data_IF_902297747782
#
_entry.id   IF_902297747782
#
_cell.length_a   1.000
_cell.length_b   1.000
_cell.length_c   1.000
_cell.angle_alpha   90.00
_cell.angle_beta   90.00
_cell.angle_gamma   90.00
#
_symmetry.space_group_name_H-M   'P 1'
#
loop_
_entity.id
_entity.type
_entity.pdbx_description
1 polymer ?
#
# COMPACT_ATOMS: atom_id res chain seq x y z
N UNK A 1 17.85 -20.07 14.73
CA UNK A 1 17.51 -21.46 14.48
C UNK A 1 16.27 -21.77 13.96
N UNK A 2 16.23 -22.50 12.42
CA UNK A 2 14.96 -22.08 11.68
C UNK A 2 14.40 -22.99 11.97
N UNK A 3 13.46 -23.83 13.44
CA UNK A 3 12.80 -24.89 13.86
C UNK A 3 12.10 -25.29 12.90
N UNK A 4 10.63 -24.47 12.54
CA UNK A 4 9.83 -24.79 11.54
C UNK A 4 9.75 -25.21 10.51
N UNK A 5 11.13 -24.09 9.85
CA UNK A 5 11.17 -24.60 8.23
C UNK A 5 12.34 -25.58 8.09
N UNK A 6 13.08 -25.92 9.47
CA UNK A 6 13.75 -27.29 9.17
C UNK A 6 12.44 -28.65 9.23
N UNK A 7 11.57 -28.48 10.18
CA UNK A 7 10.43 -29.59 10.62
C UNK A 7 9.65 -29.89 9.83
N UNK A 8 9.13 -28.91 9.17
CA UNK A 8 8.12 -28.98 7.78
C UNK A 8 8.43 -29.27 6.58
N UNK A 9 9.60 -28.90 6.07
CA UNK A 9 10.44 -28.97 4.93
C UNK A 9 9.71 -28.18 3.92
N UNK A 10 8.89 -27.06 3.97
CA UNK A 10 8.19 -26.66 2.82
C UNK A 10 8.19 -25.06 3.40
N UNK A 11 7.78 -24.39 2.36
CA UNK A 11 7.40 -22.79 2.83
C UNK A 11 6.38 -22.22 3.09
N UNK A 12 6.85 -21.83 4.40
CA UNK A 12 5.96 -21.12 5.22
C UNK A 12 5.13 -19.84 4.72
N UNK A 13 3.85 -19.71 4.79
CA UNK A 13 2.81 -19.05 3.64
C UNK A 13 2.81 -17.51 4.47
N UNK A 14 2.30 -17.94 5.44
CA UNK A 14 1.89 -16.90 6.69
C UNK A 14 3.11 -16.95 8.02
N UNK A 15 2.98 -15.76 8.11
CA UNK A 15 3.56 -16.26 9.74
C UNK A 15 2.60 -14.66 10.39
N UNK A 16 1.70 -14.74 11.44
CA UNK A 16 1.41 -13.56 11.99
C UNK A 16 1.97 -13.46 13.96
N UNK A 17 2.17 -12.49 13.31
CA UNK A 17 3.07 -12.07 14.86
C UNK A 17 1.81 -11.11 15.36
N UNK A 18 1.63 -10.99 16.75
CA UNK A 18 0.84 -10.59 17.47
C UNK A 18 1.45 -9.70 18.36
N UNK A 19 1.87 -8.38 18.58
CA UNK A 19 2.69 -7.56 18.83
C UNK A 19 2.54 -6.95 20.08
N UNK A 20 1.22 -7.23 20.64
CA UNK A 20 0.97 -7.08 22.32
C UNK A 20 1.62 -7.49 22.90
N UNK A 21 2.11 -9.15 22.69
CA UNK A 21 2.71 -9.99 23.40
C UNK A 21 4.15 -10.14 23.01
N UNK A 22 4.92 -8.99 22.54
CA UNK A 22 6.47 -8.75 22.15
C UNK A 22 7.36 -8.96 23.75
N UNK A 23 8.24 -10.49 23.86
CA UNK A 23 9.10 -10.10 24.76
C UNK A 23 10.64 -10.48 24.05
N UNK A 24 11.29 -9.88 24.52
CA UNK A 24 12.64 -9.85 24.92
C UNK A 24 13.39 -11.25 25.02
N UNK A 25 14.19 -11.73 24.20
CA UNK A 25 14.66 -11.66 22.80
C UNK A 25 13.44 -12.29 21.84
N UNK A 26 13.52 -11.78 20.60
CA UNK A 26 12.70 -12.53 19.60
C UNK A 26 12.91 -13.92 19.15
N UNK A 27 12.49 -14.64 19.44
CA UNK A 27 12.77 -16.13 18.63
C UNK A 27 11.25 -16.48 17.68
N UNK A 28 11.13 -16.67 16.64
CA UNK A 28 9.87 -16.79 15.66
C UNK A 28 10.05 -18.24 15.24
N UNK A 29 11.09 -19.14 15.88
CA UNK A 29 10.81 -20.40 14.65
C UNK A 29 11.15 -20.27 13.42
N UNK A 30 11.07 -19.12 12.97
CA UNK A 30 10.83 -19.25 11.25
C UNK A 30 11.73 -17.77 10.90
N UNK A 31 12.78 -18.25 10.02
CA UNK A 31 13.67 -16.98 9.43
C UNK A 31 13.21 -16.33 8.19
N UNK A 32 12.06 -17.38 7.76
CA UNK A 32 11.79 -17.45 6.33
C UNK A 32 9.93 -17.79 5.94
N UNK A 33 9.31 -16.40 5.36
CA UNK A 33 7.74 -16.46 4.87
C UNK A 33 7.29 -16.15 3.43
N UNK A 34 6.26 -16.23 2.84
CA UNK A 34 5.83 -15.66 1.64
C UNK A 34 5.05 -14.41 2.36
N UNK A 35 4.29 -14.23 3.72
CA UNK A 35 3.76 -12.92 3.73
C UNK A 35 3.92 -13.17 5.58
N UNK A 36 4.15 -11.68 6.19
CA UNK A 36 3.99 -11.39 7.18
C UNK A 36 2.63 -10.50 7.71
N UNK A 37 2.27 -10.92 8.57
CA UNK A 37 1.09 -9.83 9.48
C UNK A 37 1.08 -9.71 10.60
N UNK A 38 1.13 -8.50 10.97
CA UNK A 38 1.51 -8.02 12.19
C UNK A 38 -0.15 -7.59 12.65
N UNK A 39 -0.63 -7.61 13.93
CA UNK A 39 -1.57 -7.63 14.61
C UNK A 39 -1.22 -6.81 16.10
N UNK A 40 -2.06 -6.57 16.36
CA UNK A 40 -1.90 -5.95 17.92
C UNK A 40 -3.17 -4.96 17.82
N UNK A 41 -3.07 -4.56 19.26
CA UNK A 41 -3.76 -3.27 19.98
C UNK A 41 -2.93 -1.54 20.59
N UNK A 42 -1.38 -2.41 20.61
CA UNK A 42 -0.73 -1.43 20.67
C UNK A 42 0.01 -0.77 19.11
N UNK A 43 -0.10 0.68 19.59
CA UNK A 43 0.85 1.19 18.26
C UNK A 43 2.17 0.94 18.55
N UNK A 44 3.07 0.69 17.06
CA UNK A 44 3.79 0.19 16.58
C UNK A 44 4.90 1.50 15.85
N UNK A 45 6.01 1.69 15.66
CA UNK A 45 6.66 2.12 14.99
C UNK A 45 7.71 1.81 14.42
N UNK A 46 8.59 2.41 14.13
CA UNK A 46 9.74 1.82 13.08
C UNK A 46 10.53 1.16 13.88
N UNK A 47 10.79 1.46 14.83
CA UNK A 47 12.04 0.49 15.66
C UNK A 47 11.18 -0.90 16.16
N UNK A 48 10.29 -1.13 15.92
CA UNK A 48 9.37 -2.55 16.37
C UNK A 48 9.68 -3.31 15.19
N UNK A 49 9.15 -2.50 14.16
CA UNK A 49 8.94 -2.99 12.95
C UNK A 49 10.42 -3.44 12.27
N UNK A 50 11.15 -2.36 12.40
CA UNK A 50 12.54 -2.70 11.90
C UNK A 50 13.07 -4.05 12.76
N UNK A 51 13.18 -4.72 13.95
CA UNK A 51 13.23 -5.49 14.56
C UNK A 51 12.96 -6.71 14.33
N UNK A 52 11.49 -6.87 13.98
CA UNK A 52 10.85 -7.83 13.28
C UNK A 52 11.46 -8.49 12.22
N UNK A 53 12.08 -7.48 11.11
CA UNK A 53 12.34 -7.65 9.63
C UNK A 53 13.51 -8.24 10.12
N UNK A 54 15.09 -7.83 10.83
CA UNK A 54 15.69 -8.42 11.04
C UNK A 54 15.88 -9.50 11.39
N UNK A 55 14.87 -10.50 12.15
CA UNK A 55 14.71 -11.58 12.22
C UNK A 55 13.89 -12.94 11.27
N UNK A 56 13.08 -11.67 10.54
CA UNK A 56 11.99 -12.90 9.35
C UNK A 56 12.60 -11.94 7.77
N UNK A 57 12.75 -13.15 6.83
CA UNK A 57 12.78 -12.69 5.56
C UNK A 57 11.50 -13.08 5.01
N UNK A 58 10.85 -11.92 4.36
CA UNK A 58 9.66 -11.76 3.83
C UNK A 58 9.59 -11.71 2.18
N UNK A 59 9.30 -12.80 1.74
CA UNK A 59 9.93 -13.13 -0.11
C UNK A 59 8.44 -12.28 -0.61
N UNK A 60 6.93 -12.06 -0.12
CA UNK A 60 5.70 -11.50 -0.86
C UNK A 60 5.11 -10.02 -0.82
N UNK A 61 4.68 -10.28 0.90
CA UNK A 61 4.08 -9.23 1.02
C UNK A 61 3.40 -8.99 2.47
N UNK A 62 2.94 -8.03 3.05
CA UNK A 62 2.82 -7.70 4.23
C UNK A 62 1.86 -7.09 4.80
N UNK A 63 0.96 -7.37 5.57
CA UNK A 63 -0.70 -7.16 6.11
C UNK A 63 -0.35 -6.79 7.60
N UNK A 64 -0.63 -5.42 7.69
CA UNK A 64 -0.55 -4.35 9.20
C UNK A 64 -2.16 -4.17 9.51
N UNK A 65 -2.58 -5.11 10.41
CA UNK A 65 -3.68 -5.20 11.55
C UNK A 65 -2.93 -4.62 12.85
N UNK A 66 -2.67 -3.73 12.58
CA UNK A 66 -1.79 -2.71 13.97
C UNK A 66 -2.16 -1.36 13.83
N UNK A 67 -2.17 -0.44 14.97
CA UNK A 67 -1.83 0.87 14.82
C UNK A 67 -0.67 1.18 14.47
N UNK A 68 -0.30 2.39 14.17
CA UNK A 68 0.88 2.74 13.48
C UNK A 68 1.41 3.96 14.14
N UNK A 69 2.12 4.25 14.47
CA UNK A 69 2.88 5.86 15.44
C UNK A 69 3.24 6.34 14.13
N UNK A 70 2.59 8.08 14.80
CA UNK A 70 2.65 9.02 13.52
C UNK A 70 4.18 9.28 13.00
N UNK A 71 4.96 8.77 14.42
CA UNK A 71 6.65 8.95 13.89
C UNK A 71 7.08 7.51 12.91
N UNK A 72 6.15 6.63 12.44
CA UNK A 72 6.35 6.29 11.49
C UNK A 72 7.55 6.43 9.91
N UNK A 73 8.43 6.23 9.73
CA UNK A 73 9.03 6.67 8.95
C UNK A 73 9.12 5.74 7.55
N UNK A 74 9.07 4.46 7.70
CA UNK A 74 9.07 3.49 7.00
C UNK A 74 10.22 2.45 7.58
N UNK A 75 10.44 1.04 6.89
CA UNK A 75 10.93 0.37 7.64
C UNK A 75 12.81 1.04 7.32
N UNK A 76 13.87 0.90 7.87
CA UNK A 76 14.72 1.55 7.83
C UNK A 76 15.48 0.35 7.04
N UNK A 77 15.58 -1.02 6.86
CA UNK A 77 16.35 -1.68 5.86
C UNK A 77 15.28 -1.62 4.37
N UNK A 78 14.45 -0.81 3.98
CA UNK A 78 13.55 -0.95 2.84
C UNK A 78 13.06 -1.98 2.42
N UNK A 79 13.09 -2.92 3.29
CA UNK A 79 12.94 -4.50 2.68
C UNK A 79 11.42 -4.65 2.71
N UNK A 80 10.45 -4.15 3.20
CA UNK A 80 9.09 -3.86 3.18
C UNK A 80 8.48 -3.16 2.06
N UNK A 81 9.03 -1.55 1.92
CA UNK A 81 9.05 -0.91 0.50
C UNK A 81 9.33 -1.63 -0.66
N UNK A 82 10.10 -2.50 -0.85
CA UNK A 82 9.98 -3.06 -2.27
C UNK A 82 9.84 -4.48 -2.16
N UNK A 83 8.87 -4.78 -1.46
CA UNK A 83 8.27 -6.20 -1.55
C UNK A 83 7.44 -6.50 -2.64
N UNK A 84 6.89 -7.96 -3.52
CA UNK A 84 6.83 -8.32 -4.63
C UNK A 84 5.10 -8.12 -4.82
N UNK A 85 4.43 -7.93 -3.72
CA UNK A 85 2.55 -8.44 -3.42
C UNK A 85 2.39 -6.93 -3.15
N UNK A 86 2.93 -6.04 -2.21
CA UNK A 86 2.33 -5.12 -1.65
C UNK A 86 2.66 -4.99 0.41
N UNK A 87 1.19 -4.25 0.28
CA UNK A 87 1.57 -3.59 1.82
C UNK A 87 -0.01 -3.31 1.91
N UNK A 88 -0.77 -3.78 3.00
CA UNK A 88 -2.31 -3.56 3.60
C UNK A 88 -1.82 -3.32 4.95
N UNK A 89 -2.63 -1.88 5.23
CA UNK A 89 -2.91 -1.44 6.42
C UNK A 89 -3.93 -1.15 6.97
N UNK A 90 -4.67 -2.36 7.45
CA UNK A 90 -5.98 -2.54 7.50
C UNK A 90 -6.79 -2.55 8.80
N UNK A 91 -5.67 -1.56 9.49
CA UNK A 91 -6.15 -1.48 10.95
C UNK A 91 -7.40 0.04 11.17
N UNK A 92 -7.72 -0.12 12.06
CA UNK A 92 -9.30 0.52 11.97
C UNK A 92 -9.06 2.20 12.38
N UNK A 93 -7.78 2.04 13.04
CA UNK A 93 -6.72 3.50 13.28
C UNK A 93 -6.57 4.35 11.63
N UNK A 94 -7.09 5.63 11.28
CA UNK A 94 -6.81 6.48 10.29
C UNK A 94 -5.04 6.37 10.24
N UNK A 95 -4.87 6.19 8.94
CA UNK A 95 -3.11 6.21 8.06
C UNK A 95 -2.66 7.67 8.13
N UNK A 96 -3.43 8.48 9.32
CA UNK A 96 -2.35 10.04 9.33
C UNK A 96 -0.56 9.64 9.06
N UNK A 97 -0.38 8.81 9.69
CA UNK A 97 1.46 8.59 9.42
C UNK A 97 1.90 8.17 7.73
N UNK A 98 1.08 7.96 7.31
CA UNK A 98 1.59 8.04 5.97
C UNK A 98 1.97 10.00 5.46
N UNK A 99 3.76 10.08 5.69
CA UNK A 99 4.10 11.18 4.83
C UNK A 99 4.12 11.04 3.58
N UNK A 100 4.17 12.49 3.22
CA UNK A 100 5.55 12.54 2.00
C UNK A 100 6.73 11.47 1.76
N UNK A 101 7.05 11.19 2.96
CA UNK A 101 8.62 10.98 2.56
C UNK A 101 7.98 9.35 2.87
N UNK A 102 7.15 8.99 3.30
CA UNK A 102 6.74 7.36 3.30
C UNK A 102 6.66 7.02 1.95
N UNK A 103 5.62 8.14 1.20
CA UNK A 103 5.02 7.91 0.15
C UNK A 103 5.95 7.65 -0.87
N UNK A 104 7.38 8.15 -1.32
CA UNK A 104 7.94 8.27 -2.25
C UNK A 104 9.01 7.31 -1.41
N UNK A 105 9.24 6.07 -0.56
CA UNK A 105 9.59 5.32 -0.42
C UNK A 105 9.48 3.92 -1.17
N UNK A 106 7.55 4.02 -1.16
CA UNK A 106 6.78 2.58 -1.45
C UNK A 106 7.15 2.53 -3.28
N UNK A 107 7.96 1.54 -3.17
CA UNK A 107 8.77 0.28 -3.95
C UNK A 107 7.76 -0.80 -4.45
N UNK A 108 6.52 -1.08 -4.34
CA UNK A 108 5.68 -1.92 -4.57
C UNK A 108 4.59 -2.25 -5.47
N UNK A 109 4.10 -2.92 -6.06
CA UNK A 109 2.65 -2.78 -6.59
C UNK A 109 1.56 -2.55 -6.17
N UNK A 110 1.62 -3.12 -5.12
CA UNK A 110 -0.02 -2.74 -4.48
C UNK A 110 0.22 -1.81 -2.50
N UNK A 111 -0.72 -1.04 -2.42
CA UNK A 111 -0.87 -0.31 -1.23
C UNK A 111 -1.78 -0.20 -1.08
N UNK A 112 -2.30 -0.81 0.08
CA UNK A 112 -3.68 -0.50 1.13
C UNK A 112 -3.91 0.51 2.20
N UNK A 113 -4.23 1.73 2.28
CA UNK A 113 -4.66 2.19 3.23
C UNK A 113 -5.78 2.16 3.47
N UNK A 114 -6.74 1.18 4.88
CA UNK A 114 -7.81 1.78 4.88
C UNK A 114 -7.98 2.76 5.43
N UNK A 115 -9.54 3.43 5.86
CA UNK A 115 -9.94 4.36 7.00
C UNK A 115 -8.95 5.51 6.66
N UNK A 116 -8.07 5.85 5.77
CA UNK A 116 -7.50 7.13 5.20
C UNK A 116 -8.60 8.61 5.81
N UNK A 117 -7.55 9.22 6.54
CA UNK A 117 -8.74 10.73 6.57
C UNK A 117 -7.59 11.74 5.88
N UNK A 118 -7.08 11.76 4.82
CA UNK A 118 -6.52 12.63 4.12
C UNK A 118 -7.46 13.48 2.97
N UNK A 119 -6.77 15.34 2.98
CA UNK A 119 -7.81 15.89 2.98
C UNK A 119 -7.29 15.55 0.98
N UNK A 120 -8.61 15.82 0.11
CA UNK A 120 -8.09 15.72 -1.58
C UNK A 120 -6.65 16.62 -1.41
N UNK A 121 -6.68 17.23 -1.35
CA UNK A 121 -5.10 18.34 -1.37
C UNK A 121 -3.73 17.12 -1.21
N UNK A 122 -4.29 16.25 0.02
CA UNK A 122 -3.02 15.60 0.15
C UNK A 122 -2.75 14.41 -0.81
N UNK A 123 -3.89 13.98 -1.23
CA UNK A 123 -4.11 12.70 -2.35
C UNK A 123 -3.49 12.96 -3.73
N UNK A 124 -3.96 14.53 -4.17
CA UNK A 124 -3.47 15.52 -5.47
C UNK A 124 -2.26 15.57 -5.21
N UNK A 125 -1.08 15.69 -4.17
CA UNK A 125 0.29 15.88 -4.05
C UNK A 125 0.57 14.51 -4.17
N UNK A 126 -0.13 13.47 -3.83
CA UNK A 126 0.57 12.07 -3.83
C UNK A 126 0.30 11.48 -5.44
N UNK A 127 -0.34 11.90 -6.12
CA UNK A 127 -1.00 11.68 -7.40
C UNK A 127 0.17 12.46 -8.40
N UNK A 128 0.55 13.97 -7.98
CA UNK A 128 1.36 14.86 -8.35
C UNK A 128 2.62 14.58 -8.36
N UNK A 129 3.13 14.08 -6.97
CA UNK A 129 4.73 12.92 -6.98
C UNK A 129 5.02 11.98 -7.93
N UNK A 130 3.66 10.97 -7.70
CA UNK A 130 3.56 9.58 -8.52
C UNK A 130 4.04 9.77 -9.98
N UNK A 131 3.15 10.86 -10.47
CA UNK A 131 3.13 11.25 -11.93
C UNK A 131 4.48 11.85 -12.63
N UNK A 132 5.62 12.46 -11.77
CA UNK A 132 6.35 13.34 -11.78
C UNK A 132 7.82 12.07 -11.08
N UNK A 133 7.86 10.85 -10.58
CA UNK A 133 8.11 10.40 -10.50
C UNK A 133 8.67 9.13 -10.91
N UNK A 134 9.71 8.36 -10.83
CA UNK A 134 10.36 7.09 -11.86
C UNK A 134 9.92 5.97 -11.30
N UNK A 135 8.48 5.97 -10.28
CA UNK A 135 7.98 4.63 -9.78
C UNK A 135 6.89 3.78 -11.08
N UNK A 136 7.76 2.94 -11.27
CA UNK A 136 7.40 1.90 -12.28
C UNK A 136 6.76 0.99 -11.92
N UNK A 137 6.89 0.16 -10.67
CA UNK A 137 6.13 -0.42 -9.84
C UNK A 137 4.31 -0.36 -9.42
N UNK A 138 4.30 0.63 -9.13
CA UNK A 138 3.18 0.78 -8.56
C UNK A 138 1.65 0.61 -9.64
N UNK A 139 1.03 -0.62 -9.19
CA UNK A 139 0.08 -0.80 -9.96
C UNK A 139 -1.04 -0.23 -9.66
N UNK A 140 -1.53 -0.05 -8.09
CA UNK A 140 -2.65 0.19 -7.62
C UNK A 140 -2.40 0.78 -6.27
N UNK A 141 -2.59 2.08 -5.65
CA UNK A 141 -2.76 2.69 -4.58
C UNK A 141 -4.36 2.82 -4.26
N UNK A 142 -5.02 1.99 -3.45
CA UNK A 142 -6.11 1.66 -2.88
C UNK A 142 -6.46 2.25 -1.29
N UNK A 143 -7.66 3.60 -1.13
CA UNK A 143 -7.67 4.07 0.37
C UNK A 143 -8.72 4.12 0.37
N UNK A 144 -9.53 3.46 0.79
CA UNK A 144 -10.96 3.64 1.79
C UNK A 144 -10.92 4.65 2.52
N UNK A 145 -11.34 6.23 2.49
CA UNK A 145 -11.71 7.16 3.14
C UNK A 145 -12.73 6.41 4.80
N UNK A 146 -12.35 7.45 5.55
CA UNK A 146 -13.60 7.39 6.87
C UNK A 146 -14.41 8.72 6.72
N UNK A 147 -14.11 9.94 5.96
CA UNK A 147 -15.22 10.73 5.74
C UNK A 147 -15.40 11.11 3.97
N UNK A 148 -16.51 11.01 3.53
CA UNK A 148 -16.54 11.23 2.25
C UNK A 148 -15.92 12.31 1.72
N UNK A 149 -15.07 11.98 0.58
CA UNK A 149 -14.07 12.84 -0.42
C UNK A 149 -15.18 13.64 -1.51
N UNK A 150 -15.70 14.91 -1.64
CA UNK A 150 -16.01 15.62 -2.59
C UNK A 150 -14.82 15.82 -3.61
N UNK A 151 -15.63 15.16 -4.72
CA UNK A 151 -14.47 14.90 -6.01
C UNK A 151 -14.50 16.69 -6.97
N UNK A 152 -15.15 17.24 -6.28
CA UNK A 152 -15.14 19.02 -6.92
C UNK A 152 -13.65 19.58 -5.66
N UNK A 153 -13.04 19.27 -4.88
CA UNK A 153 -12.30 19.77 -4.06
C UNK A 153 -10.53 18.62 -4.75
N UNK A 154 -10.66 17.76 -5.35
CA UNK A 154 -9.88 17.41 -6.42
C UNK A 154 -9.25 18.23 -7.45
N UNK A 155 -8.49 19.43 -7.74
CA UNK A 155 -7.82 19.72 -8.66
C UNK A 155 -6.47 18.93 -9.03
N UNK A 156 -6.73 18.82 -10.40
CA UNK A 156 -5.70 17.60 -11.02
C UNK A 156 -5.45 18.65 -12.36
N UNK A 157 -5.94 19.38 -13.12
CA UNK A 157 -5.48 20.44 -14.22
C UNK A 157 -4.58 19.94 -15.07
N UNK A 158 -3.68 20.64 -13.48
CA UNK A 158 -1.87 20.69 -14.13
C UNK A 158 -1.60 19.13 -14.60
N UNK A 159 -1.89 17.95 -14.47
CA UNK A 159 -1.72 17.00 -15.04
C UNK A 159 -2.56 16.50 -16.12
N UNK A 160 -3.39 17.25 -16.76
CA UNK A 160 -4.24 17.59 -17.85
C UNK A 160 -4.51 16.31 -17.89
N UNK A 161 -6.10 15.82 -17.01
CA UNK A 161 -6.39 14.48 -17.36
C UNK A 161 -7.73 14.56 -17.75
N UNK A 162 -7.89 13.69 -18.53
CA UNK A 162 -8.71 12.89 -19.60
C UNK A 162 -9.83 12.08 -19.25
N UNK A 163 -10.88 12.28 -19.94
CA UNK A 163 -12.32 11.45 -19.30
C UNK A 163 -12.21 9.81 -19.51
N UNK A 164 -12.82 9.01 -19.31
CA UNK A 164 -12.72 7.91 -19.90
C UNK A 164 -13.13 7.58 -21.09
N UNK A 165 -11.95 6.49 -21.95
CA UNK A 165 -12.58 6.24 -22.89
C UNK A 165 -11.93 4.78 -23.47
N UNK A 166 -12.86 4.28 -23.69
CA UNK A 166 -12.58 2.38 -23.93
C UNK A 166 -11.86 2.12 -25.03
N UNK A 167 -10.89 3.49 -26.01
CA UNK A 167 -10.03 3.09 -26.72
C UNK A 167 -8.51 2.82 -26.38
N UNK A 168 -8.82 3.82 -25.24
CA UNK A 168 -6.99 3.88 -24.36
C UNK A 168 -7.30 2.72 -23.55
N UNK A 169 -8.26 1.90 -22.72
CA UNK A 169 -8.31 1.32 -21.50
C UNK A 169 -9.46 0.31 -21.49
N UNK A 170 -9.33 -0.69 -20.92
CA UNK A 170 -10.68 -1.08 -20.08
C UNK A 170 -11.12 -0.75 -19.41
N UNK A 171 -12.72 -1.06 -19.26
CA UNK A 171 -13.68 -0.20 -18.45
C UNK A 171 -13.45 -0.96 -16.84
N UNK A 172 -13.04 -1.97 -16.50
CA UNK A 172 -13.09 -2.83 -15.25
C UNK A 172 -11.42 -3.31 -15.01
N UNK A 173 -11.12 -3.09 -13.63
CA UNK A 173 -9.56 -3.44 -13.08
C UNK A 173 -9.75 -3.76 -11.75
N UNK A 174 -8.46 -4.77 -11.60
CA UNK A 174 -8.48 -5.07 -10.41
C UNK A 174 -7.93 -4.41 -9.15
N UNK A 175 -8.72 -3.63 -8.58
CA UNK A 175 -7.80 -2.67 -7.18
C UNK A 175 -7.52 -3.27 -6.37
N UNK A 176 -8.04 -4.22 -5.61
CA UNK A 176 -7.75 -4.96 -5.07
C UNK A 176 -7.50 -6.54 -5.13
N UNK A 177 -7.21 -7.27 -4.65
CA UNK A 177 -6.84 -9.26 -4.51
C UNK A 177 -8.38 -9.75 -4.38
N UNK A 178 -9.91 -9.04 -3.86
CA UNK A 178 -10.88 -8.71 -4.05
C UNK A 178 -11.99 -8.17 -4.47
N UNK A 179 -11.43 -7.09 -5.56
CA UNK A 179 -12.14 -6.16 -5.58
C UNK A 179 -11.61 -5.36 -7.20
N UNK A 180 -12.59 -5.57 -7.79
CA UNK A 180 -12.79 -5.38 -8.90
C UNK A 180 -14.13 -3.94 -9.25
N UNK A 181 -13.41 -3.21 -9.74
CA UNK A 181 -13.70 -1.69 -9.96
C UNK A 181 -14.57 -1.22 -11.24
N UNK A 182 -15.23 -0.79 -11.43
CA UNK A 182 -15.87 0.20 -12.93
C UNK A 182 -14.90 1.55 -12.37
N UNK A 183 -14.00 1.64 -13.40
CA UNK A 183 -13.40 2.87 -13.46
C UNK A 183 -13.76 3.66 -14.62
N UNK A 184 -15.14 3.41 -15.25
CA UNK A 184 -15.50 4.34 -16.34
C UNK A 184 -15.39 6.00 -15.82
N UNK A 185 -16.15 6.13 -14.32
CA UNK A 185 -16.34 7.49 -13.84
C UNK A 185 -14.70 8.18 -12.96
N UNK A 186 -13.95 7.34 -13.34
CA UNK A 186 -12.33 8.08 -13.22
C UNK A 186 -12.19 9.11 -14.24
N UNK A 187 -10.66 9.59 -13.86
CA UNK A 187 -9.83 10.65 -15.04
C UNK A 187 -8.89 9.74 -14.92
N UNK A 188 -8.16 9.98 -16.12
CA UNK A 188 -7.32 9.08 -16.31
C UNK A 188 -6.24 10.40 -16.66
N UNK A 189 -4.91 10.11 -16.59
CA UNK A 189 -3.49 10.95 -16.75
C UNK A 189 -2.68 10.14 -17.05
N UNK A 190 -1.57 10.67 -18.31
CA UNK A 190 -1.07 9.99 -19.11
C UNK A 190 0.39 10.33 -18.86
N UNK A 191 1.54 9.46 -18.45
CA UNK A 191 3.08 10.15 -17.58
C UNK A 191 3.81 10.34 -18.65
N UNK A 192 4.86 10.83 -19.12
CA UNK A 192 5.90 11.31 -20.07
C UNK A 192 6.26 10.17 -20.38
N UNK A 193 6.22 8.70 -19.69
CA UNK A 193 7.08 7.47 -19.85
C UNK A 193 5.69 6.36 -20.61
N UNK A 194 4.89 6.88 -21.06
CA UNK A 194 3.10 6.32 -21.62
C UNK A 194 2.49 5.40 -20.80
N UNK A 195 3.35 5.45 -19.03
CA UNK A 195 2.05 5.04 -18.37
C UNK A 195 0.86 5.44 -18.49
N UNK A 196 -0.07 5.10 -18.25
CA UNK A 196 -1.80 5.68 -18.36
C UNK A 196 -2.05 5.15 -16.75
N UNK A 197 -2.22 6.53 -15.97
CA UNK A 197 -2.91 5.74 -14.38
C UNK A 197 -4.48 6.44 -14.21
N UNK A 198 -5.75 6.01 -14.15
CA UNK A 198 -6.87 6.21 -13.90
C UNK A 198 -7.14 6.85 -12.34
N UNK A 199 -7.20 7.76 -11.69
CA UNK A 199 -8.09 8.80 -10.62
C UNK A 199 -9.51 8.20 -10.55
N UNK A 200 -9.61 7.11 -9.52
CA UNK A 200 -11.15 7.15 -9.01
C UNK A 200 -11.37 7.97 -7.89
N UNK A 201 -12.33 8.50 -7.54
CA UNK A 201 -13.00 9.35 -6.46
C UNK A 201 -14.36 9.13 -6.29
N UNK A 202 -15.18 8.30 -5.29
CA UNK A 202 -16.50 7.74 -5.02
C UNK A 202 -16.40 8.41 -3.54
N UNK A 203 -17.45 7.97 -2.79
CA UNK A 203 -17.94 8.89 -1.50
C UNK A 203 -16.48 8.63 -0.97
N UNK A 204 -16.46 7.48 -0.80
CA UNK A 204 -16.34 6.70 0.56
C UNK A 204 -14.52 6.52 0.36
N UNK A 205 -13.87 6.46 -1.04
CA UNK A 205 -12.92 6.15 -1.93
C UNK A 205 -12.05 7.05 -2.49
N UNK A 206 -10.62 6.67 -2.46
CA UNK A 206 -9.59 7.31 -3.30
C UNK A 206 -8.86 6.17 -3.93
N UNK A 207 -8.82 6.05 -5.31
CA UNK A 207 -7.92 5.08 -5.88
C UNK A 207 -6.97 5.35 -7.31
N UNK A 208 -5.65 5.29 -7.16
CA UNK A 208 -5.08 5.31 -8.27
C UNK A 208 -4.45 4.04 -8.85
N UNK A 209 -4.97 3.46 -9.82
CA UNK A 209 -4.77 2.81 -10.71
C UNK A 209 -3.45 2.87 -12.11
N UNK A 210 -2.71 2.02 -11.73
CA UNK A 210 -1.90 2.14 -13.00
C UNK A 210 -1.90 1.10 -13.94
N UNK A 211 -2.10 1.39 -15.08
CA UNK A 211 -2.30 0.47 -15.95
C UNK A 211 -0.85 0.36 -17.06
N UNK A 212 -0.58 -0.90 -16.51
CA UNK A 212 0.63 -1.79 -16.80
C UNK A 212 0.10 -2.60 -18.45
N UNK A 213 -1.03 -3.07 -18.35
CA UNK A 213 -1.95 -3.19 -19.26
C UNK A 213 -2.69 -2.67 -19.74
N UNK A 214 -3.59 -2.28 -21.00
CA UNK A 214 -4.85 -1.33 -21.01
C UNK A 214 -5.85 -2.29 -21.18
N UNK A 215 -5.53 -3.74 -21.69
CA UNK A 215 -6.74 -4.20 -22.01
C UNK A 215 -6.91 -5.95 -21.39
#
# INVERSE_FOLDING_TARGET
MDLLNELFKCSILLVTIRVDNFQNPINFGVTTTNSLQIEGTIPVGTPEIDKILENIQVTSGYLFNVPVLRSFTGDTSKKMFNCRKGLLFENLQSAYWVTRNVFRQLRVPHVHFKNHEFSPKRAVDFVTEWFNSNNRKLKCLYMPSKNPILRRHFQIDHLNPMPFCEKRRSRHAKLWPLANADLSDGFDILRSDGLLATILIKESLFALYVWHKRF
#
